data_IF_889455199950
#
_entry.id   IF_889455199950
#
_cell.length_a   1.000
_cell.length_b   1.000
_cell.length_c   1.000
_cell.angle_alpha   90.00
_cell.angle_beta   90.00
_cell.angle_gamma   90.00
#
_symmetry.space_group_name_H-M   'P 1'
#
loop_
_entity.id
_entity.type
_entity.pdbx_description
1 polymer ?
#
# COMPACT_ATOMS: atom_id res chain seq x y z
N UNK A 1 15.33 4.85 10.75
CA UNK A 1 14.19 4.94 10.25
C UNK A 1 13.30 4.00 10.71
N UNK A 2 12.34 3.93 10.94
CA UNK A 2 10.81 2.88 11.08
C UNK A 2 10.40 2.38 10.02
N UNK A 3 10.49 2.87 9.09
CA UNK A 3 9.71 2.54 8.08
C UNK A 3 10.89 1.92 7.12
N UNK A 4 10.85 0.89 6.18
CA UNK A 4 11.51 -0.05 5.32
C UNK A 4 10.83 -0.33 3.98
N UNK A 5 11.50 0.60 3.25
CA UNK A 5 11.14 0.49 1.92
C UNK A 5 11.60 -0.70 0.94
N UNK A 6 10.58 -1.70 0.53
CA UNK A 6 10.89 -2.69 -0.46
C UNK A 6 10.17 -2.89 -1.55
N UNK A 7 10.83 -3.52 -2.54
CA UNK A 7 10.20 -3.75 -3.64
C UNK A 7 10.21 -5.82 -3.95
N UNK A 8 9.36 -6.11 -3.89
CA UNK A 8 9.38 -7.55 -3.89
C UNK A 8 8.20 -7.98 -4.84
N UNK A 9 8.61 -9.12 -6.09
CA UNK A 9 8.08 -9.24 -7.26
C UNK A 9 7.16 -10.06 -6.80
N UNK A 10 7.75 -11.32 -5.94
CA UNK A 10 6.87 -12.20 -5.13
C UNK A 10 5.31 -11.70 -4.45
N UNK A 11 5.54 -10.37 -3.49
CA UNK A 11 4.05 -9.33 -3.20
C UNK A 11 3.79 -9.01 -3.99
N UNK A 12 3.78 -8.42 -5.15
CA UNK A 12 3.44 -8.20 -6.24
C UNK A 12 2.43 -9.30 -6.81
N UNK A 13 2.91 -10.28 -7.02
CA UNK A 13 2.38 -11.41 -8.03
C UNK A 13 1.41 -11.94 -6.61
N UNK A 14 1.60 -12.20 -5.30
CA UNK A 14 0.39 -12.02 -3.98
C UNK A 14 -0.91 -11.05 -4.27
N UNK A 15 -0.35 -9.94 -4.51
CA UNK A 15 -1.26 -8.50 -4.53
C UNK A 15 -2.28 -8.69 -5.59
N UNK A 16 -1.25 -9.37 -6.59
CA UNK A 16 -2.30 -9.10 -7.87
C UNK A 16 -2.99 -10.11 -7.67
N UNK A 17 -3.00 -11.16 -7.13
CA UNK A 17 -3.61 -12.53 -7.07
C UNK A 17 -5.05 -12.50 -6.13
N UNK A 18 -4.77 -11.61 -5.31
CA UNK A 18 -5.68 -11.31 -3.74
C UNK A 18 -6.83 -10.06 -4.72
N UNK A 19 -5.75 -9.44 -5.52
CA UNK A 19 -6.74 -7.94 -6.61
C UNK A 19 -7.80 -9.12 -7.31
N UNK A 20 -7.04 -10.25 -8.04
CA UNK A 20 -7.96 -10.51 -8.57
C UNK A 20 -9.52 -11.42 -8.00
N UNK A 21 -8.96 -11.54 -6.91
CA UNK A 21 -10.48 -12.44 -6.07
C UNK A 21 -11.06 -11.60 -5.71
N UNK A 22 -11.21 -10.51 -5.49
CA UNK A 22 -11.75 -8.99 -4.28
C UNK A 22 -11.91 -8.12 -5.45
N UNK A 23 -11.87 -8.28 -6.80
CA UNK A 23 -12.14 -7.12 -7.90
C UNK A 23 -13.56 -6.46 -7.71
N UNK A 24 -14.50 -7.24 -7.89
CA UNK A 24 -15.77 -7.20 -7.56
C UNK A 24 -16.10 -6.11 -6.17
N UNK A 25 -15.52 -6.55 -5.09
CA UNK A 25 -15.45 -5.58 -4.02
C UNK A 25 -15.37 -4.04 -4.03
N UNK A 26 -14.30 -4.01 -5.28
CA UNK A 26 -13.55 -2.72 -5.64
C UNK A 26 -15.06 -1.62 -6.78
N UNK A 27 -15.34 -2.46 -7.41
CA UNK A 27 -15.96 -2.30 -8.58
C UNK A 27 -17.43 -1.64 -7.98
N UNK A 28 -18.12 -2.72 -7.06
CA UNK A 28 -19.14 -2.48 -6.04
C UNK A 28 -18.70 -1.19 -5.32
N UNK A 29 -17.76 -0.45 -4.50
CA UNK A 29 -17.53 0.29 -3.28
C UNK A 29 -16.78 1.54 -4.53
N UNK A 30 -16.98 1.27 -5.92
CA UNK A 30 -16.30 2.56 -6.12
C UNK A 30 -14.92 3.00 -6.27
N UNK A 31 -14.80 1.59 -5.79
CA UNK A 31 -13.16 2.01 -4.62
C UNK A 31 -11.86 2.49 -5.93
N UNK A 32 -10.87 3.16 -5.72
CA UNK A 32 -10.04 3.39 -6.80
C UNK A 32 -9.15 2.93 -7.21
N UNK A 33 -8.39 1.88 -8.13
CA UNK A 33 -7.63 0.51 -8.11
C UNK A 33 -6.68 0.59 -9.77
N UNK A 34 -5.62 0.34 -9.89
CA UNK A 34 -4.69 0.48 -10.79
C UNK A 34 -4.49 -0.97 -10.99
N UNK A 35 -4.94 -1.57 -12.30
CA UNK A 35 -4.88 -3.12 -12.75
C UNK A 35 -4.01 -3.12 -13.98
N UNK A 36 -3.43 -4.21 -13.81
CA UNK A 36 -2.36 -4.33 -15.73
C UNK A 36 -3.62 -4.80 -16.03
N UNK A 37 -3.69 -4.52 -17.51
CA UNK A 37 -4.08 -4.99 -18.75
C UNK A 37 -4.74 -6.01 -18.66
N UNK A 38 -3.57 -7.35 -18.45
CA UNK A 38 -3.38 -8.40 -18.83
C UNK A 38 -4.36 -9.03 -17.52
N UNK A 39 -5.14 -8.40 -16.78
CA UNK A 39 -5.52 -9.11 -15.16
C UNK A 39 -6.86 -9.56 -15.75
N UNK A 40 -7.49 -8.78 -16.31
CA UNK A 40 -8.69 -8.97 -16.73
C UNK A 40 -8.77 -10.31 -17.49
N UNK A 41 -7.90 -10.65 -18.18
CA UNK A 41 -8.10 -11.51 -19.32
C UNK A 41 -7.38 -12.82 -18.37
N UNK A 42 -7.05 -12.97 -17.16
CA UNK A 42 -6.81 -14.15 -16.36
C UNK A 42 -8.19 -14.77 -16.18
N UNK A 43 -8.56 -15.96 -16.49
CA UNK A 43 -9.61 -16.30 -16.22
C UNK A 43 -9.48 -17.44 -14.85
N UNK A 44 -10.52 -17.92 -14.16
CA UNK A 44 -10.56 -18.56 -12.74
C UNK A 44 -9.81 -19.65 -13.24
N UNK A 45 -8.61 -19.80 -12.61
CA UNK A 45 -7.81 -20.80 -12.13
C UNK A 45 -7.23 -21.19 -10.82
N UNK A 46 -6.94 -22.52 -10.65
CA UNK A 46 -6.20 -22.47 -9.33
C UNK A 46 -4.94 -21.70 -8.61
N UNK A 47 -4.54 -20.97 -7.55
CA UNK A 47 -3.84 -19.91 -7.03
C UNK A 47 -2.44 -20.18 -7.48
N UNK A 48 -1.58 -21.83 -7.78
CA UNK A 48 -0.53 -21.70 -8.33
C UNK A 48 -0.33 -21.09 -9.66
N UNK A 49 -1.29 -22.13 -10.58
CA UNK A 49 -1.76 -21.65 -12.15
C UNK A 49 -1.44 -20.29 -12.39
N UNK A 50 -2.73 -19.55 -11.99
CA UNK A 50 -3.18 -18.19 -11.71
C UNK A 50 -1.55 -17.05 -11.01
N UNK A 51 -0.80 -17.25 -10.19
CA UNK A 51 0.07 -16.41 -9.89
C UNK A 51 1.53 -17.08 -11.11
N UNK A 52 1.72 -17.96 -11.31
CA UNK A 52 2.63 -18.44 -12.43
C UNK A 52 2.55 -17.39 -13.77
N UNK A 53 0.84 -17.43 -14.17
CA UNK A 53 0.55 -16.70 -15.24
C UNK A 53 0.98 -14.87 -15.21
N UNK A 54 0.58 -14.41 -13.81
CA UNK A 54 1.11 -13.58 -13.24
C UNK A 54 2.59 -12.97 -13.23
N UNK A 55 2.92 -13.60 -13.15
CA UNK A 55 4.68 -13.64 -12.86
C UNK A 55 5.49 -13.51 -14.47
N UNK A 56 4.70 -14.48 -15.43
CA UNK A 56 5.35 -14.70 -17.03
C UNK A 56 4.68 -12.89 -17.48
N UNK A 57 3.68 -12.63 -17.19
CA UNK A 57 3.22 -11.41 -17.97
C UNK A 57 3.55 -10.00 -16.97
N UNK A 58 4.30 -10.16 -15.72
CA UNK A 58 4.84 -9.07 -14.93
C UNK A 58 6.29 -9.17 -16.04
N UNK A 59 6.67 -10.27 -16.10
CA UNK A 59 8.33 -10.17 -16.33
C UNK A 59 8.96 -9.29 -17.70
N UNK A 60 7.29 -9.69 -18.40
CA UNK A 60 7.39 -8.74 -19.89
C UNK A 60 7.27 -7.02 -19.57
N UNK A 61 7.11 -6.40 -18.83
CA UNK A 61 7.07 -5.01 -18.35
C UNK A 61 8.37 -4.68 -17.17
N UNK A 62 8.74 -5.46 -15.99
CA UNK A 62 9.60 -5.30 -15.03
C UNK A 62 10.90 -4.75 -15.42
N UNK A 63 10.67 -3.53 -14.87
CA UNK A 63 12.32 -2.63 -14.92
C UNK A 63 12.69 -2.68 -13.29
N UNK A 64 13.59 -3.35 -13.29
CA UNK A 64 14.47 -3.83 -12.07
C UNK A 64 15.36 -2.43 -11.65
N UNK A 65 16.13 -1.84 -12.84
CA UNK A 65 16.28 -0.42 -12.05
C UNK A 65 15.41 0.72 -11.44
N UNK A 66 14.70 0.69 -12.38
CA UNK A 66 13.46 2.05 -12.62
C UNK A 66 12.48 2.41 -10.36
N UNK A 67 12.74 0.28 -10.46
CA UNK A 67 12.40 0.05 -8.84
C UNK A 67 12.95 0.79 -7.85
N UNK A 68 14.41 0.55 -7.97
CA UNK A 68 15.69 0.20 -7.03
C UNK A 68 15.51 1.96 -6.81
N UNK A 69 15.65 2.64 -8.21
CA UNK A 69 15.40 4.50 -7.85
C UNK A 69 14.48 4.73 -7.42
N UNK A 70 12.85 4.03 -7.86
CA UNK A 70 11.95 4.55 -6.84
C UNK A 70 11.90 4.39 -5.42
N UNK A 71 12.44 3.18 -4.73
CA UNK A 71 13.11 3.00 -3.67
C UNK A 71 14.13 3.92 -2.83
N UNK A 72 14.50 4.31 -3.69
CA UNK A 72 15.56 5.58 -3.19
C UNK A 72 14.89 6.84 -2.86
N UNK A 73 14.30 7.44 -4.08
CA UNK A 73 13.38 8.43 -3.77
C UNK A 73 12.64 8.64 -2.53
N UNK A 74 11.75 7.29 -2.86
CA UNK A 74 10.87 7.22 -1.79
C UNK A 74 11.56 7.44 -0.05
N UNK A 75 12.17 6.45 -0.22
CA UNK A 75 13.30 6.51 1.48
C UNK A 75 13.48 7.86 1.80
N UNK A 76 14.00 8.90 0.83
CA UNK A 76 14.55 9.76 0.55
C UNK A 76 13.66 10.89 1.49
N UNK A 77 12.23 10.96 0.86
CA UNK A 77 11.31 11.71 0.99
C UNK A 77 10.63 11.46 2.07
N UNK A 78 10.52 10.12 2.69
CA UNK A 78 9.91 9.59 4.09
C UNK A 78 10.90 9.86 5.24
N UNK A 79 12.28 9.76 4.71
CA UNK A 79 13.08 10.17 5.75
C UNK A 79 13.05 11.50 6.74
N UNK A 80 12.93 12.81 5.88
CA UNK A 80 12.57 13.99 6.03
C UNK A 80 11.26 14.43 6.89
N UNK A 81 10.11 13.48 6.40
CA UNK A 81 8.80 13.57 6.83
C UNK A 81 8.58 12.73 8.65
N UNK A 82 9.70 11.61 8.49
CA UNK A 82 9.30 10.61 9.53
C UNK A 82 9.14 11.21 10.77
N UNK A 83 10.13 12.14 11.10
CA UNK A 83 10.46 12.26 12.58
C UNK A 83 9.41 13.03 13.29
N UNK A 84 8.99 14.08 12.04
CA UNK A 84 7.54 15.48 12.55
C UNK A 84 6.31 14.08 12.22
N UNK A 85 5.84 13.46 11.41
CA UNK A 85 4.99 12.88 11.43
C UNK A 85 5.01 11.79 12.91
N UNK A 86 5.64 10.76 13.33
CA UNK A 86 6.24 9.87 14.72
C UNK A 86 5.49 11.27 16.00
N UNK A 87 6.18 12.06 15.92
CA UNK A 87 6.35 12.80 17.13
C UNK A 87 4.69 13.52 16.97
N UNK A 88 4.13 14.18 15.98
CA UNK A 88 3.09 14.37 15.89
C UNK A 88 1.88 13.15 16.70
N UNK A 89 2.43 12.36 16.23
CA UNK A 89 1.45 11.40 17.08
C UNK A 89 1.14 10.98 18.56
N UNK A 90 2.59 11.18 18.93
CA UNK A 90 2.81 11.07 20.86
C UNK A 90 1.94 11.66 21.71
N UNK A 91 1.12 12.41 21.19
CA UNK A 91 -0.08 13.02 22.40
C UNK A 91 -1.15 12.12 21.99
N UNK A 92 -1.39 11.29 21.03
CA UNK A 92 -2.66 10.29 20.90
C UNK A 92 -2.32 8.92 21.59
N UNK A 93 -1.02 8.84 22.29
CA UNK A 93 -0.63 7.32 22.61
C UNK A 93 -0.89 6.23 22.21
N UNK A 94 -0.78 6.16 20.65
CA UNK A 94 -0.74 5.46 19.57
C UNK A 94 0.20 3.69 20.33
N UNK A 95 -0.86 2.97 19.18
CA UNK A 95 0.23 1.92 19.99
C UNK A 95 1.55 1.42 17.90
N UNK A 96 3.06 2.16 18.30
CA UNK A 96 3.70 2.13 17.49
C UNK A 96 4.51 0.67 17.53
N UNK A 97 4.68 0.19 16.37
CA UNK A 97 5.75 -0.82 16.19
C UNK A 97 6.86 0.01 16.04
N UNK A 98 8.27 -1.05 16.29
CA UNK A 98 9.55 -0.89 15.95
C UNK A 98 9.79 -0.59 14.50
N UNK A 99 9.18 -1.64 13.79
CA UNK A 99 9.90 -1.90 12.60
C UNK A 99 8.37 -1.37 11.71
N UNK A 100 8.30 -0.89 10.78
CA UNK A 100 7.14 -1.39 9.56
C UNK A 100 7.69 -1.26 8.20
N UNK A 101 7.23 -2.45 7.79
CA UNK A 101 7.29 -3.06 6.09
C UNK A 101 6.31 -2.19 5.32
N UNK A 102 7.20 -1.20 4.67
CA UNK A 102 6.82 -0.87 3.11
C UNK A 102 6.96 -1.54 1.93
N UNK A 103 6.19 -2.16 0.92
CA UNK A 103 6.10 -2.57 -0.06
C UNK A 103 5.46 -1.83 -1.36
N UNK A 104 6.49 -1.51 -2.17
CA UNK A 104 6.55 -0.46 -3.15
C UNK A 104 5.37 -1.68 -4.08
N UNK A 105 4.59 -0.86 -5.14
CA UNK A 105 4.16 -2.16 -6.12
C UNK A 105 3.42 -0.94 -6.96
N UNK A 106 3.00 -1.44 -8.41
CA UNK A 106 2.72 -0.87 -9.13
C UNK A 106 1.43 -1.02 -9.60
N UNK A 107 0.84 -1.82 -8.91
CA UNK A 107 -0.73 -2.25 -8.82
C UNK A 107 -1.61 -2.13 -7.86
N UNK A 108 -2.71 -1.78 -7.73
CA UNK A 108 -3.97 -2.23 -6.36
C UNK A 108 -4.58 -0.24 -6.43
N UNK A 109 -4.87 -0.08 -5.65
CA UNK A 109 -5.02 0.97 -4.99
C UNK A 109 -4.13 1.65 -4.53
N UNK A 110 -4.08 3.09 -4.14
CA UNK A 110 -2.95 4.11 -3.61
C UNK A 110 -2.27 3.60 -2.26
N UNK A 111 -2.54 3.23 -1.34
CA UNK A 111 -2.30 2.62 -0.29
C UNK A 111 -3.18 1.32 0.60
N UNK A 112 -2.57 0.60 0.82
CA UNK A 112 -3.41 -0.62 1.37
C UNK A 112 -2.54 -1.28 2.84
N UNK A 113 -2.69 -1.53 3.85
CA UNK A 113 -2.42 -1.48 5.12
C UNK A 113 -2.62 -3.05 5.67
N UNK A 114 -1.63 -3.97 5.92
CA UNK A 114 -1.68 -5.53 6.66
C UNK A 114 -1.18 -5.45 7.81
N UNK A 115 -2.33 -5.98 8.26
CA UNK A 115 -1.53 -6.09 9.81
C UNK A 115 -0.76 -7.60 10.33
N UNK A 116 0.30 -7.03 10.99
CA UNK A 116 0.87 -6.53 12.00
C UNK A 116 1.27 -4.77 11.70
N UNK A 117 2.05 -4.74 10.89
CA UNK A 117 3.02 -3.83 10.35
C UNK A 117 3.46 -3.42 8.89
N UNK A 118 2.43 -4.47 8.08
CA UNK A 118 2.72 -4.12 6.63
C UNK A 118 1.72 -2.83 6.23
N UNK A 119 2.66 -2.36 5.24
CA UNK A 119 1.42 -1.22 4.32
C UNK A 119 2.28 -1.53 3.01
N UNK A 120 0.99 -1.68 1.71
CA UNK A 120 1.14 -1.56 0.51
C UNK A 120 1.50 -0.20 -0.34
N UNK A 121 2.15 0.35 -1.20
CA UNK A 121 2.06 1.78 -1.77
C UNK A 121 2.33 1.67 -3.19
N UNK A 122 1.02 2.10 -4.31
CA UNK A 122 1.35 1.80 -5.29
C UNK A 122 2.20 3.63 -6.08
N UNK A 123 3.18 3.01 -6.90
CA UNK A 123 4.16 3.85 -7.53
C UNK A 123 4.08 3.88 -8.84
N UNK A 124 2.78 4.12 -9.66
CA UNK A 124 3.14 3.92 -10.86
C UNK A 124 2.94 5.45 -11.98
N UNK A 125 1.81 6.62 -11.30
CA UNK A 125 2.08 7.81 -11.49
C UNK A 125 3.09 8.76 -11.30
N UNK A 126 3.28 9.71 -11.71
CA UNK A 126 4.14 11.12 -10.84
C UNK A 126 3.08 11.61 -9.84
N UNK A 127 1.93 11.73 -9.98
CA UNK A 127 1.31 11.98 -8.56
C UNK A 127 1.20 11.03 -7.49
N UNK A 128 1.40 9.57 -7.28
CA UNK A 128 1.73 8.84 -6.36
C UNK A 128 2.77 9.10 -5.54
N UNK A 129 4.02 9.72 -6.48
CA UNK A 129 5.37 10.09 -5.95
C UNK A 129 5.09 11.48 -5.02
N UNK A 130 4.31 12.32 -5.23
CA UNK A 130 4.01 13.54 -4.47
C UNK A 130 3.53 13.45 -3.96
N UNK A 131 2.06 12.73 -3.20
CA UNK A 131 1.42 12.48 -2.59
C UNK A 131 1.63 11.27 -1.44
N UNK A 132 3.40 10.96 -1.50
CA UNK A 132 3.65 9.93 -0.98
C UNK A 132 3.70 9.86 0.56
N UNK A 133 4.29 10.79 1.15
CA UNK A 133 4.04 10.72 2.24
C UNK A 133 3.11 10.82 3.10
N UNK A 134 1.96 11.68 2.89
CA UNK A 134 0.69 11.67 2.64
C UNK A 134 0.06 10.05 2.95
N UNK A 135 0.32 9.31 1.62
CA UNK A 135 -0.05 7.70 1.20
C UNK A 135 0.66 7.17 2.51
N UNK A 136 1.66 6.85 2.65
CA UNK A 136 2.49 6.02 3.85
C UNK A 136 1.80 6.38 5.56
N UNK A 137 1.80 7.92 5.51
CA UNK A 137 1.43 8.58 6.91
C UNK A 137 -0.05 7.92 7.04
N UNK A 138 -0.89 7.75 5.91
CA UNK A 138 -2.34 7.22 6.08
C UNK A 138 -2.54 6.00 6.86
N UNK A 139 -1.46 4.88 5.52
CA UNK A 139 -1.51 3.54 6.02
C UNK A 139 -1.31 3.47 7.48
N UNK A 140 0.09 3.93 7.65
CA UNK A 140 0.91 3.71 8.83
C UNK A 140 0.01 4.28 10.26
N UNK A 141 -1.12 5.05 10.46
CA UNK A 141 -2.09 5.53 11.29
C UNK A 141 -2.99 3.96 11.62
N UNK A 142 -4.06 3.95 10.39
CA UNK A 142 -4.37 2.27 9.72
C UNK A 142 -4.39 1.60 11.02
N UNK A 143 -2.97 1.17 11.04
CA UNK A 143 -2.39 -0.14 11.62
C UNK A 143 -2.08 0.03 13.09
N UNK A 144 -1.94 1.86 13.21
CA UNK A 144 -2.05 1.99 15.09
C UNK A 144 -3.17 2.52 15.42
N UNK A 145 -4.44 2.34 15.29
CA UNK A 145 -5.26 2.62 15.32
C UNK A 145 -6.33 1.53 15.36
N UNK A 146 -5.69 0.42 14.52
CA UNK A 146 -6.59 -0.82 14.12
C UNK A 146 -7.29 -1.26 15.03
N UNK A 147 -6.69 -2.01 16.71
CA UNK A 147 -7.49 -2.46 17.44
C UNK A 147 -8.86 -1.54 18.19
N UNK A 148 -8.61 0.03 17.98
CA UNK A 148 -9.63 0.94 18.11
C UNK A 148 -10.85 0.99 17.11
N UNK A 149 -10.68 0.65 16.02
CA UNK A 149 -11.48 0.93 14.71
C UNK A 149 -11.72 -0.08 13.64
N UNK A 150 -11.10 -1.70 14.40
CA UNK A 150 -11.74 -2.96 13.96
C UNK A 150 -13.09 -3.20 13.65
N UNK A 151 -13.72 -3.02 14.52
CA UNK A 151 -15.39 -3.05 14.30
C UNK A 151 -16.25 -1.90 13.78
N UNK A 152 -15.50 -0.72 13.09
CA UNK A 152 -16.31 0.03 12.18
C UNK A 152 -16.44 -0.55 10.71
N UNK A 153 -17.15 0.41 10.31
CA UNK A 153 -17.70 -0.24 8.56
C UNK A 153 -16.33 0.65 8.04
N UNK A 154 -16.23 0.62 6.79
CA UNK A 154 -15.25 1.44 5.79
C UNK A 154 -15.03 2.73 6.01
N UNK A 155 -16.12 3.28 5.73
CA UNK A 155 -16.39 4.75 5.58
C UNK A 155 -15.88 5.16 7.21
N UNK A 156 -16.46 4.84 8.26
CA UNK A 156 -15.88 5.33 9.74
C UNK A 156 -14.61 4.94 9.94
N UNK A 157 -14.16 4.01 9.47
CA UNK A 157 -12.62 3.62 9.64
C UNK A 157 -11.63 5.02 9.09
N UNK A 158 -12.38 5.09 7.49
CA UNK A 158 -11.52 6.14 6.45
C UNK A 158 -11.64 7.30 7.57
N UNK A 159 -12.54 7.53 7.56
CA UNK A 159 -13.31 9.00 8.41
C UNK A 159 -11.95 9.03 9.65
N UNK A 160 -11.76 8.54 10.57
CA UNK A 160 -11.17 8.48 11.46
C UNK A 160 -9.65 8.62 11.04
N UNK A 161 -9.27 8.24 10.23
CA UNK A 161 -7.91 8.27 9.34
C UNK A 161 -8.15 9.73 9.13
N UNK A 162 -8.98 10.21 8.19
CA UNK A 162 -9.19 11.78 7.50
C UNK A 162 -8.62 12.59 8.20
N UNK A 163 -9.21 12.34 9.84
CA UNK A 163 -9.30 13.66 10.96
C UNK A 163 -8.00 14.22 11.58
N UNK A 164 -6.77 12.36 10.88
CA UNK A 164 -5.78 13.43 11.09
C UNK A 164 -4.59 14.28 10.56
N UNK A 165 -5.79 14.59 9.29
CA UNK A 165 -5.17 14.79 8.47
C UNK A 165 -5.91 17.05 8.23
N UNK A 166 -6.85 16.66 8.80
CA UNK A 166 -7.90 17.80 8.95
C UNK A 166 -7.72 18.54 10.22
N UNK A 167 -6.46 18.22 10.97
CA UNK A 167 -6.23 18.98 11.89
C UNK A 167 -5.10 19.31 12.28
N UNK A 168 -4.59 19.85 11.24
CA UNK A 168 -2.79 20.05 11.31
C UNK A 168 -2.75 21.20 10.51
#
# INVERSE_FOLDING_TARGET
>A
MKVKFIYSQEREIERLYNLLLNYQWFVDNNFPIETPSFLKRLGKKGKKETCRQIKLELDKVDNKENKIQKVKIITAKWKQAERSFFNSLEKYNLKNQKEYSCYLCNFGPQGQFQMPNIIYIRIKKKKDIREINETIAHELIHLMVYDRIKNMDFEQKEGIIDMFFVRT
#
